data_IF_186107916814
#
_entry.id   IF_186107916814
#
_cell.length_a   1.000
_cell.length_b   1.000
_cell.length_c   1.000
_cell.angle_alpha   90.00
_cell.angle_beta   90.00
_cell.angle_gamma   90.00
#
_symmetry.space_group_name_H-M   'P 1'
#
loop_
_entity.id
_entity.type
_entity.pdbx_description
1 polymer ?
#
# COMPACT_ATOMS: atom_id res chain seq x y z
N UNK A 1 26.85 57.01 -24.12
CA UNK A 1 25.16 56.58 -23.48
C UNK A 1 25.24 54.48 -24.07
N UNK A 2 26.08 54.10 -22.59
CA UNK A 2 26.43 52.84 -22.71
C UNK A 2 24.99 52.09 -21.97
N UNK A 3 24.54 50.88 -22.67
CA UNK A 3 23.06 50.49 -22.03
C UNK A 3 24.07 49.15 -21.50
N UNK A 4 23.59 48.45 -20.30
CA UNK A 4 24.06 47.59 -19.47
C UNK A 4 23.04 46.30 -19.76
N UNK A 5 22.53 45.23 -20.36
CA UNK A 5 21.71 44.64 -20.74
C UNK A 5 22.26 43.38 -19.56
N UNK A 6 20.86 43.46 -18.88
CA UNK A 6 21.03 42.89 -17.31
C UNK A 6 20.41 41.71 -17.69
N UNK A 7 21.18 40.10 -17.73
CA UNK A 7 20.60 39.39 -18.31
C UNK A 7 19.97 38.56 -17.11
N UNK A 8 19.00 38.63 -16.58
CA UNK A 8 18.47 37.58 -15.90
C UNK A 8 18.32 36.17 -15.81
N UNK A 9 18.90 35.44 -15.26
CA UNK A 9 19.33 34.02 -15.12
C UNK A 9 18.04 33.22 -14.78
N UNK A 10 17.03 32.25 -15.29
CA UNK A 10 16.05 32.25 -14.42
C UNK A 10 16.57 30.82 -13.50
N UNK A 11 16.36 31.26 -12.11
CA UNK A 11 16.66 29.83 -11.04
C UNK A 11 15.56 29.06 -11.16
N UNK A 12 16.22 28.03 -12.08
CA UNK A 12 15.47 26.86 -11.64
C UNK A 12 15.38 26.20 -10.87
N UNK A 13 14.48 26.15 -9.95
CA UNK A 13 13.78 25.64 -8.43
C UNK A 13 13.57 23.97 -8.84
N UNK A 14 14.37 23.15 -8.60
CA UNK A 14 14.63 22.21 -8.79
C UNK A 14 13.66 21.43 -7.38
N UNK A 15 12.82 21.10 -8.09
CA UNK A 15 11.84 20.03 -7.04
C UNK A 15 12.62 18.96 -6.36
N UNK A 16 12.27 19.24 -4.72
CA UNK A 16 13.06 17.95 -4.13
C UNK A 16 12.62 16.63 -4.65
N UNK A 17 13.33 15.70 -5.22
CA UNK A 17 13.27 14.71 -5.95
C UNK A 17 12.58 13.49 -4.77
N UNK A 18 11.83 13.28 -4.80
CA UNK A 18 11.21 11.70 -4.09
C UNK A 18 12.40 10.70 -3.31
N UNK A 19 12.80 10.49 -2.67
CA UNK A 19 13.69 9.42 -2.21
C UNK A 19 13.35 8.45 -1.98
N UNK A 20 13.41 7.32 -2.60
CA UNK A 20 12.85 6.11 -2.15
C UNK A 20 14.30 5.26 -2.32
N UNK A 21 14.26 4.35 -0.96
CA UNK A 21 15.18 3.57 -0.17
C UNK A 21 14.53 2.27 0.35
N UNK A 22 14.90 1.00 -0.22
CA UNK A 22 14.48 -0.47 0.10
C UNK A 22 15.42 -1.31 0.56
N UNK A 23 15.08 -1.55 1.64
CA UNK A 23 16.55 -2.36 2.39
C UNK A 23 16.13 -3.93 2.27
N UNK A 24 16.34 -4.85 1.69
CA UNK A 24 16.06 -6.27 1.73
C UNK A 24 16.81 -6.77 2.17
N UNK A 25 15.81 -7.91 2.89
CA UNK A 25 16.86 -8.88 4.18
C UNK A 25 16.69 -10.32 2.89
N UNK A 26 17.67 -11.68 4.05
CA UNK A 26 17.38 -12.58 2.82
C UNK A 26 15.88 -13.56 4.15
N UNK A 27 15.07 -13.01 4.76
CA UNK A 27 14.41 -13.64 6.23
C UNK A 27 13.29 -13.63 5.52
N UNK A 28 12.66 -12.50 4.48
CA UNK A 28 11.25 -12.46 4.17
C UNK A 28 10.53 -11.20 4.28
N UNK A 29 12.03 -9.96 4.60
CA UNK A 29 12.02 -8.69 4.74
C UNK A 29 12.33 -7.41 4.12
N UNK A 30 11.40 -6.79 3.97
CA UNK A 30 12.16 -4.99 3.19
C UNK A 30 11.57 -4.08 4.58
N UNK A 31 12.70 -3.29 4.48
CA UNK A 31 12.88 -1.96 5.18
C UNK A 31 12.64 -0.75 3.99
N UNK A 32 11.25 -0.05 3.81
CA UNK A 32 11.42 0.80 2.96
C UNK A 32 11.23 2.18 4.01
N UNK A 33 11.80 3.20 2.95
CA UNK A 33 11.94 4.51 3.59
C UNK A 33 11.53 5.33 1.94
N UNK A 34 10.90 6.28 2.93
CA UNK A 34 10.42 7.18 1.06
C UNK A 34 10.25 9.00 1.61
N UNK A 35 11.14 9.65 1.16
CA UNK A 35 10.80 11.15 1.66
C UNK A 35 10.05 11.86 0.08
N UNK A 36 8.57 12.27 0.66
CA UNK A 36 7.76 12.93 -0.01
C UNK A 36 7.38 14.42 0.11
N UNK A 37 7.27 15.48 -0.45
CA UNK A 37 6.59 16.50 -0.12
C UNK A 37 4.87 16.81 0.47
N UNK A 38 4.48 17.28 1.37
CA UNK A 38 3.59 17.50 2.27
C UNK A 38 3.01 18.85 1.96
N UNK A 39 2.25 19.20 1.38
CA UNK A 39 1.58 20.92 2.10
C UNK A 39 0.81 20.63 3.16
N UNK A 40 1.10 21.54 4.23
CA UNK A 40 0.87 21.46 5.76
C UNK A 40 0.16 22.66 6.32
N UNK A 41 -1.09 22.81 6.89
CA UNK A 41 -1.65 23.71 7.16
C UNK A 41 -1.20 23.91 8.76
N UNK A 42 -1.27 24.83 9.15
CA UNK A 42 -1.08 25.73 10.64
C UNK A 42 -2.51 24.42 11.41
N UNK A 43 -2.37 23.58 12.45
CA UNK A 43 -3.24 22.89 13.24
C UNK A 43 -3.26 21.35 12.67
N UNK A 44 -4.82 21.16 12.90
CA UNK A 44 -5.07 19.92 12.14
C UNK A 44 -5.02 19.53 10.80
N UNK A 45 -4.38 18.14 10.02
CA UNK A 45 -4.21 17.63 8.72
C UNK A 45 -3.88 16.28 8.70
N UNK A 46 -5.30 15.85 7.65
CA UNK A 46 -5.61 14.90 7.34
C UNK A 46 -4.59 14.29 5.90
N UNK A 47 -3.52 13.86 6.40
CA UNK A 47 -2.60 13.06 5.03
C UNK A 47 -2.87 11.78 4.82
N UNK A 48 -2.90 11.08 3.33
CA UNK A 48 -2.96 10.06 2.64
C UNK A 48 -1.35 10.10 1.69
N UNK A 49 -1.15 8.63 1.96
CA UNK A 49 -0.03 8.08 1.22
C UNK A 49 -0.48 6.39 0.84
N UNK A 50 -1.03 6.30 -0.72
CA UNK A 50 -1.24 5.46 -1.68
C UNK A 50 -0.14 4.75 -1.60
N UNK A 51 -0.44 3.55 -2.40
CA UNK A 51 0.01 2.63 -2.89
C UNK A 51 1.59 1.97 -1.89
N UNK A 52 1.55 2.18 -0.95
CA UNK A 52 2.20 1.23 0.20
C UNK A 52 1.58 -0.05 0.09
N UNK A 53 3.35 -0.96 0.50
CA UNK A 53 3.59 -2.29 0.44
C UNK A 53 1.61 -2.85 0.73
N UNK A 54 1.34 -4.06 0.14
CA UNK A 54 0.19 -4.75 0.76
C UNK A 54 0.70 -5.67 2.18
N UNK A 55 1.78 -5.92 2.24
CA UNK A 55 2.06 -6.99 3.17
C UNK A 55 2.94 -6.12 3.97
N UNK A 56 2.41 -4.61 4.60
CA UNK A 56 3.10 -4.22 5.46
C UNK A 56 2.56 -4.11 7.01
N UNK A 57 3.67 -4.16 7.91
CA UNK A 57 3.63 -4.15 9.21
C UNK A 57 3.57 -2.71 9.71
N UNK A 58 1.84 -2.50 10.04
CA UNK A 58 1.25 -0.97 10.30
C UNK A 58 2.12 -0.75 11.75
N UNK A 59 2.43 -1.58 12.56
CA UNK A 59 3.12 -1.04 14.00
C UNK A 59 4.60 -0.56 13.60
N UNK A 60 5.10 -0.66 12.69
CA UNK A 60 6.37 -0.30 12.07
C UNK A 60 6.52 0.62 11.66
N UNK A 61 5.04 1.37 11.12
CA UNK A 61 5.21 2.25 10.27
C UNK A 61 5.50 3.93 10.64
N UNK A 62 6.34 4.55 10.47
CA UNK A 62 6.92 6.05 11.09
C UNK A 62 7.08 7.03 10.15
N UNK A 63 6.05 8.09 10.45
CA UNK A 63 6.61 9.32 9.54
C UNK A 63 7.13 10.39 10.38
N UNK A 64 8.07 11.24 9.97
CA UNK A 64 8.66 12.52 10.52
C UNK A 64 8.75 14.07 9.60
N UNK A 65 8.51 14.65 9.59
CA UNK A 65 8.97 16.05 9.27
C UNK A 65 10.55 15.85 8.86
N UNK A 66 11.18 15.86 7.97
CA UNK A 66 12.28 16.56 7.56
C UNK A 66 12.52 17.88 7.57
N UNK A 67 11.62 18.75 7.54
CA UNK A 67 11.33 20.51 7.43
C UNK A 67 11.07 20.78 8.43
N UNK A 68 10.67 20.15 9.30
CA UNK A 68 10.02 21.05 11.12
C UNK A 68 9.42 20.29 11.78
N UNK A 69 10.90 18.91 12.24
CA UNK A 69 10.38 18.15 13.09
C UNK A 69 9.82 18.29 13.93
N UNK A 70 10.17 19.70 14.82
CA UNK A 70 9.57 19.13 16.03
C UNK A 70 7.91 20.42 16.14
N UNK A 71 7.69 20.73 14.95
CA UNK A 71 6.33 21.21 14.42
C UNK A 71 5.03 20.87 14.36
N UNK A 72 5.63 19.31 13.92
CA UNK A 72 4.84 18.34 13.54
C UNK A 72 4.51 16.95 14.75
N UNK A 73 3.42 17.10 14.60
CA UNK A 73 3.24 15.80 15.88
C UNK A 73 2.30 14.90 14.76
N UNK A 74 2.46 13.29 15.28
CA UNK A 74 1.39 12.28 14.58
C UNK A 74 0.14 12.92 15.71
N UNK A 75 -0.67 12.39 15.40
CA UNK A 75 -1.99 12.45 16.33
C UNK A 75 -2.64 10.99 16.52
N UNK A 76 -2.50 10.50 14.91
CA UNK A 76 -3.50 8.99 14.46
C UNK A 76 -3.00 8.66 12.97
N UNK A 77 -2.80 7.52 13.16
CA UNK A 77 -2.27 6.31 11.78
C UNK A 77 -3.20 5.55 11.95
N UNK A 78 -3.49 5.28 10.57
CA UNK A 78 -4.45 4.32 9.98
C UNK A 78 -3.90 3.61 8.97
N UNK A 79 -3.72 1.98 8.71
CA UNK A 79 -3.68 1.36 7.29
C UNK A 79 -5.02 0.77 6.93
N UNK A 80 -5.01 1.66 5.70
CA UNK A 80 -6.45 1.12 4.97
C UNK A 80 -6.14 -0.17 4.09
N UNK A 81 -6.26 -1.56 4.07
CA UNK A 81 -6.22 -2.78 3.02
C UNK A 81 -7.77 -3.27 2.74
N UNK A 82 -8.77 -2.35 2.82
CA UNK A 82 -10.05 -2.73 2.77
C UNK A 82 -10.01 -2.95 1.18
N UNK A 83 -9.49 -3.30 0.03
CA UNK A 83 -9.00 -3.62 -1.14
C UNK A 83 -10.17 -3.74 -2.20
N UNK A 84 -10.86 -3.32 -2.88
CA UNK A 84 -11.39 -4.20 -3.72
C UNK A 84 -11.62 -5.24 -4.60
N UNK A 85 -12.80 -5.75 -4.23
CA UNK A 85 -12.57 -7.58 -4.63
C UNK A 85 -14.44 -7.25 -5.25
N UNK A 86 -14.75 -8.45 -5.94
CA UNK A 86 -16.07 -8.87 -6.31
C UNK A 86 -16.75 -8.92 -4.90
N UNK A 87 -16.30 -9.79 -3.96
CA UNK A 87 -16.80 -10.31 -2.85
C UNK A 87 -17.12 -8.85 -1.85
N UNK A 88 -16.06 -8.49 -1.72
CA UNK A 88 -16.72 -7.13 -1.09
C UNK A 88 -17.38 -5.98 -1.80
N UNK A 89 -17.52 -6.10 -2.97
CA UNK A 89 -18.30 -4.73 -3.93
C UNK A 89 -19.67 -5.94 -3.41
N UNK A 90 -20.07 -7.02 -3.35
CA UNK A 90 -21.32 -7.64 -3.37
C UNK A 90 -21.84 -7.27 -2.05
N UNK A 91 -21.20 -7.74 -1.04
CA UNK A 91 -21.31 -7.33 0.58
C UNK A 91 -21.84 -5.57 0.15
N UNK A 92 -21.34 -5.10 0.69
CA UNK A 92 -21.58 -3.62 0.54
C UNK A 92 -22.51 -3.27 -0.28
N UNK A 93 -23.20 -4.03 -1.30
CA UNK A 93 -24.44 -3.90 -1.79
C UNK A 93 -25.69 -4.82 -1.52
N UNK A 94 -25.02 -5.75 -0.31
CA UNK A 94 -26.04 -5.98 0.58
C UNK A 94 -27.62 -5.14 0.90
N UNK A 95 -28.84 -5.24 0.59
CA UNK A 95 -30.01 -4.65 0.43
C UNK A 95 -30.33 -3.46 -0.11
N UNK A 96 -29.60 -3.79 -1.47
CA UNK A 96 -29.72 -2.59 -2.34
C UNK A 96 -30.07 -3.48 -3.41
N UNK A 97 -30.47 -2.75 -4.62
CA UNK A 97 -31.09 -3.09 -6.06
C UNK A 97 -29.15 -3.30 -6.24
N UNK A 98 -29.59 -4.19 -7.50
CA UNK A 98 -28.39 -4.79 -8.40
C UNK A 98 -28.68 -5.08 -9.65
N UNK A 99 -28.16 -4.86 -10.84
CA UNK A 99 -28.82 -5.60 -11.90
C UNK A 99 -27.86 -6.60 -12.84
N UNK A 100 -28.07 -7.95 -13.23
CA UNK A 100 -27.49 -8.90 -13.66
C UNK A 100 -28.19 -9.12 -15.21
N UNK A 101 -26.82 -9.32 -16.22
CA UNK A 101 -27.24 -8.96 -17.25
C UNK A 101 -26.43 -10.63 -17.85
N UNK A 102 -26.97 -11.30 -18.78
CA UNK A 102 -26.78 -12.25 -19.04
C UNK A 102 -27.38 -12.70 -20.69
N UNK A 103 -26.86 -13.53 -21.98
CA UNK A 103 -27.21 -13.71 -23.05
C UNK A 103 -27.92 -13.99 -23.15
N UNK A 104 -28.93 -14.46 -23.43
CA UNK A 104 -29.74 -15.54 -23.81
C UNK A 104 -29.36 -16.77 -25.13
N UNK A 105 -30.01 -17.92 -24.80
CA UNK A 105 -29.23 -18.78 -25.54
C UNK A 105 -29.31 -19.22 -26.94
N UNK A 106 -29.73 -18.15 -27.47
CA UNK A 106 -29.52 -17.51 -29.04
C UNK A 106 -28.81 -16.63 -29.40
N UNK A 107 -27.63 -16.40 -27.87
CA UNK A 107 -26.65 -15.22 -28.20
C UNK A 107 -26.42 -13.68 -28.35
N UNK A 108 -27.47 -13.29 -29.05
CA UNK A 108 -28.19 -11.78 -29.20
C UNK A 108 -29.31 -11.56 -28.57
N UNK A 109 -30.11 -11.85 -27.53
CA UNK A 109 -30.63 -11.11 -26.85
C UNK A 109 -30.39 -10.85 -25.34
N UNK A 110 -29.94 -10.00 -24.79
CA UNK A 110 -29.22 -9.24 -23.54
C UNK A 110 -30.55 -9.81 -22.57
N UNK A 111 -30.61 -9.79 -21.48
CA UNK A 111 -31.25 -10.68 -20.44
C UNK A 111 -30.97 -9.24 -18.84
N UNK A 112 -32.33 -8.90 -19.13
CA UNK A 112 -31.32 -7.59 -17.62
C UNK A 112 -32.08 -8.28 -16.74
N UNK A 113 -32.03 -8.91 -15.06
CA UNK A 113 -32.68 -9.06 -14.38
C UNK A 113 -32.45 -7.88 -12.86
N UNK A 114 -33.74 -7.35 -12.92
CA UNK A 114 -33.24 -6.30 -11.34
C UNK A 114 -33.74 -6.89 -10.24
N UNK A 115 -32.95 -6.21 -9.22
CA UNK A 115 -33.77 -7.25 -7.68
C UNK A 115 -32.86 -7.03 -6.88
N UNK A 116 -33.24 -6.97 -5.48
CA UNK A 116 -32.49 -6.46 -4.34
C UNK A 116 -31.38 -7.94 -4.14
N UNK A 117 -30.22 -7.35 -3.50
CA UNK A 117 -28.83 -8.51 -3.22
C UNK A 117 -29.31 -8.75 -1.26
N UNK A 118 -29.63 -9.68 -1.65
CA UNK A 118 -29.78 -10.58 0.08
C UNK A 118 -28.92 -11.36 0.61
N UNK A 119 -28.04 -11.67 -0.46
CA UNK A 119 -26.96 -12.50 0.36
C UNK A 119 -25.84 -12.33 -0.91
N UNK A 120 -24.49 -12.63 -0.72
CA UNK A 120 -23.25 -12.87 -1.36
C UNK A 120 -22.46 -14.18 -1.21
N UNK A 121 -22.73 -14.67 0.38
CA UNK A 121 -22.09 -15.95 0.88
C UNK A 121 -22.44 -17.24 0.32
N UNK A 122 -21.21 -17.77 -0.53
CA UNK A 122 -21.87 -18.86 -1.26
C UNK A 122 -22.73 -19.04 -2.13
N UNK A 123 -23.06 -18.09 -2.82
CA UNK A 123 -23.67 -17.73 -4.13
C UNK A 123 -24.47 -16.37 -3.34
N UNK A 124 -25.20 -15.77 -4.92
CA UNK A 124 -26.08 -14.79 -5.08
C UNK A 124 -27.54 -15.22 -4.60
N UNK A 125 -28.25 -14.91 -3.46
CA UNK A 125 -29.38 -14.35 -3.22
C UNK A 125 -30.59 -13.11 -3.70
N UNK A 126 -31.42 -13.02 -4.75
CA UNK A 126 -31.78 -11.97 -4.96
C UNK A 126 -33.48 -12.05 -4.68
N UNK A 127 -33.77 -10.72 -4.44
CA UNK A 127 -35.54 -10.58 -4.37
C UNK A 127 -35.41 -9.82 -5.80
N UNK A 128 -36.38 -10.91 -6.53
CA UNK A 128 -37.02 -10.27 -7.63
C UNK A 128 -38.93 -9.84 -7.96
N UNK A 129 -38.86 -8.69 -7.70
CA UNK A 129 -40.80 -8.62 -7.54
C UNK A 129 -40.79 -9.50 -5.76
N UNK A 130 -41.72 -10.35 -6.03
CA UNK A 130 -42.09 -11.01 -4.42
C UNK A 130 -41.28 -12.53 -4.74
N UNK A 131 -40.61 -12.67 -5.57
CA UNK A 131 -39.66 -13.96 -5.67
C UNK A 131 -38.53 -14.17 -4.72
N UNK A 132 -38.01 -14.60 -4.33
CA UNK A 132 -36.31 -14.80 -4.04
C UNK A 132 -35.82 -16.54 -5.60
N UNK A 133 -34.91 -15.55 -5.89
CA UNK A 133 -33.87 -16.11 -6.42
C UNK A 133 -32.57 -16.35 -6.35
N UNK A 134 -31.93 -18.17 -6.16
CA UNK A 134 -30.91 -18.33 -5.84
C UNK A 134 -29.87 -18.84 -6.36
N UNK A 135 -28.64 -18.28 -6.50
CA UNK A 135 -27.90 -18.54 -7.85
C UNK A 135 -28.58 -17.66 -8.91
N UNK A 136 -28.83 -16.65 -9.17
CA UNK A 136 -29.38 -16.19 -10.84
C UNK A 136 -28.38 -15.98 -11.58
N UNK A 137 -27.90 -16.24 -12.76
CA UNK A 137 -26.68 -16.19 -13.72
C UNK A 137 -26.79 -15.21 -14.18
N UNK A 138 -25.50 -14.39 -14.82
CA UNK A 138 -25.06 -13.54 -15.13
C UNK A 138 -23.87 -12.90 -14.56
N UNK A 139 -23.59 -11.57 -14.96
CA UNK A 139 -22.86 -10.57 -14.37
C UNK A 139 -23.16 -9.55 -13.82
N UNK A 140 -22.99 -9.37 -12.73
CA UNK A 140 -23.41 -8.23 -12.39
C UNK A 140 -23.00 -6.78 -12.89
N UNK A 141 -24.13 -5.76 -12.59
CA UNK A 141 -23.60 -4.49 -13.17
C UNK A 141 -24.40 -3.52 -11.99
N UNK A 142 -23.12 -2.72 -11.77
CA UNK A 142 -23.18 -1.91 -10.15
C UNK A 142 -23.36 -0.65 -10.48
N UNK A 143 -23.90 0.36 -10.42
CA UNK A 143 -24.31 1.76 -10.51
C UNK A 143 -22.83 2.50 -10.45
N UNK A 144 -22.16 2.24 -9.01
CA UNK A 144 -21.50 2.66 -8.08
C UNK A 144 -20.00 2.05 -7.32
N UNK A 145 -19.00 2.44 -7.25
CA UNK A 145 -17.90 1.77 -6.50
C UNK A 145 -18.39 2.45 -4.83
N UNK A 146 -18.81 1.42 -3.88
CA UNK A 146 -19.04 1.49 -2.75
C UNK A 146 -18.08 2.29 -2.28
N UNK A 147 -18.41 3.50 -1.41
CA UNK A 147 -17.52 3.83 -0.32
C UNK A 147 -16.92 2.76 0.88
N UNK A 148 -15.63 3.76 1.45
CA UNK A 148 -14.61 2.75 1.64
C UNK A 148 -14.02 1.71 0.89
N UNK A 149 -14.01 1.32 0.22
CA UNK A 149 -13.53 0.48 -0.51
C UNK A 149 -12.29 0.85 -1.63
N UNK A 150 -11.22 0.74 -1.27
CA UNK A 150 -9.89 1.33 -1.95
C UNK A 150 -9.01 0.10 -3.08
N UNK A 151 -8.23 0.77 -4.17
CA UNK A 151 -7.85 0.60 -5.02
C UNK A 151 -6.35 0.18 -4.71
N UNK A 152 -5.91 0.46 -3.66
CA UNK A 152 -4.55 0.39 -3.28
C UNK A 152 -4.63 0.50 -1.65
N UNK A 153 -3.57 -0.13 -1.05
CA UNK A 153 -2.94 -0.08 0.58
C UNK A 153 -2.80 1.24 0.19
N UNK A 154 -3.49 1.99 1.74
CA UNK A 154 -3.35 3.29 1.86
C UNK A 154 -3.01 3.65 3.06
N UNK A 155 -1.92 4.66 3.59
CA UNK A 155 -1.81 4.74 5.05
C UNK A 155 -2.75 6.45 5.17
N UNK A 156 -2.26 6.51 6.26
CA UNK A 156 -3.66 7.74 6.23
C UNK A 156 -3.12 8.00 8.07
N UNK A 157 -2.82 9.25 8.22
CA UNK A 157 -2.52 10.20 9.42
C UNK A 157 -2.92 10.97 9.24
N UNK A 158 -3.40 11.15 10.64
CA UNK A 158 -3.90 12.71 11.42
C UNK A 158 -2.78 13.60 11.87
N UNK A 159 -2.64 14.69 11.24
CA UNK A 159 -1.02 15.36 11.93
C UNK A 159 -1.25 16.78 12.39
N UNK A 160 -1.04 17.27 13.38
CA UNK A 160 -1.12 18.76 14.10
C UNK A 160 0.14 19.48 13.74
N UNK A 161 0.26 20.44 12.86
CA UNK A 161 1.47 21.08 12.42
C UNK A 161 1.41 22.18 12.87
N UNK A 162 2.31 23.08 13.49
CA UNK A 162 2.33 23.97 13.97
C UNK A 162 2.93 25.16 12.84
N UNK A 163 3.82 24.50 11.59
CA UNK A 163 3.56 25.46 10.95
C UNK A 163 3.30 25.19 9.86
N UNK A 164 2.71 26.23 8.89
CA UNK A 164 2.04 25.61 7.48
C UNK A 164 2.76 25.97 6.59
N UNK A 165 3.07 25.33 5.18
CA UNK A 165 3.65 25.51 3.96
C UNK A 165 4.12 24.07 3.91
N UNK A 166 5.05 23.38 2.62
CA UNK A 166 5.66 22.78 2.05
C UNK A 166 6.51 21.62 3.36
N UNK A 167 6.84 20.72 3.35
CA UNK A 167 7.27 20.12 4.43
C UNK A 167 7.81 18.42 3.72
N UNK A 168 8.98 18.44 3.51
CA UNK A 168 9.40 16.98 3.70
C UNK A 168 9.47 16.22 4.45
N UNK A 169 8.44 14.77 4.60
CA UNK A 169 7.89 14.18 4.85
C UNK A 169 8.93 12.53 4.88
N UNK A 170 9.68 12.39 5.55
CA UNK A 170 10.13 10.76 5.58
C UNK A 170 9.11 10.03 6.12
N UNK A 171 9.11 8.66 5.45
CA UNK A 171 7.81 7.61 5.85
C UNK A 171 8.82 6.21 5.81
N UNK A 172 8.94 5.97 6.33
CA UNK A 172 9.47 4.40 6.91
C UNK A 172 8.31 2.69 7.41
N UNK A 173 8.88 1.92 6.89
CA UNK A 173 8.15 0.93 7.40
C UNK A 173 8.78 -0.07 7.02
N UNK A 174 8.10 -1.07 7.67
CA UNK A 174 8.63 -2.97 7.08
C UNK A 174 7.37 -3.49 7.29
N UNK A 175 7.90 -4.23 5.46
CA UNK A 175 7.05 -5.23 5.23
C UNK A 175 7.46 -6.66 4.64
N UNK A 176 6.43 -7.06 5.03
CA UNK A 176 6.98 -9.02 4.30
C UNK A 176 6.90 -9.27 2.78
N UNK A 177 6.93 -10.16 2.04
CA UNK A 177 6.98 -10.44 0.88
C UNK A 177 8.63 -10.18 0.01
N UNK A 178 9.47 -9.64 0.86
CA UNK A 178 10.41 -9.49 0.14
C UNK A 178 12.18 -10.43 0.40
N UNK A 179 12.81 -10.69 -0.48
CA UNK A 179 13.98 -11.82 0.09
C UNK A 179 14.96 -11.73 -1.33
N UNK A 180 15.91 -11.65 -1.00
CA UNK A 180 16.88 -12.01 -2.12
C UNK A 180 18.01 -13.29 -1.96
N UNK A 181 18.93 -13.43 -2.83
CA UNK A 181 20.02 -14.55 -2.78
C UNK A 181 21.00 -13.95 -3.70
N UNK A 182 21.95 -14.54 -3.27
CA UNK A 182 23.30 -14.50 -4.10
C UNK A 182 23.97 -15.81 -4.68
N UNK A 183 24.45 -16.67 -5.48
CA UNK A 183 24.93 -17.14 -6.54
C UNK A 183 25.81 -17.06 -6.78
N UNK A 184 27.57 -18.13 -6.16
CA UNK A 184 28.19 -17.48 -6.61
C UNK A 184 29.33 -18.46 -7.71
N UNK A 185 30.16 -18.28 -8.65
CA UNK A 185 30.84 -19.18 -9.21
C UNK A 185 32.28 -18.52 -9.19
N UNK A 186 32.70 -19.51 -8.61
CA UNK A 186 34.27 -19.51 -8.19
C UNK A 186 35.53 -19.89 -9.48
N UNK A 187 35.84 -19.58 -10.63
CA UNK A 187 36.78 -20.21 -11.16
C UNK A 187 38.11 -20.48 -10.85
N UNK A 188 39.06 -21.35 -10.39
CA UNK A 188 40.12 -21.46 -10.20
C UNK A 188 41.18 -21.63 -11.29
N UNK A 189 42.57 -21.25 -11.74
CA UNK A 189 43.63 -21.65 -12.27
C UNK A 189 44.27 -22.90 -12.30
N UNK A 190 44.79 -23.49 -13.14
CA UNK A 190 45.29 -24.79 -13.14
C UNK A 190 46.60 -25.11 -12.02
N UNK A 191 47.09 -23.71 -11.58
CA UNK A 191 48.75 -23.70 -10.83
C UNK A 191 47.97 -22.93 -8.99
N UNK A 192 46.52 -22.86 -8.73
CA UNK A 192 45.42 -22.50 -7.63
C UNK A 192 46.13 -21.09 -7.52
N UNK A 193 46.72 -20.27 -8.56
CA UNK A 193 47.51 -18.68 -8.13
C UNK A 193 46.75 -17.73 -8.18
N UNK A 194 45.29 -18.12 -9.14
CA UNK A 194 44.58 -17.12 -9.54
C UNK A 194 42.82 -17.68 -9.81
N UNK A 195 41.79 -16.67 -9.10
CA UNK A 195 40.86 -17.47 -9.22
C UNK A 195 39.40 -16.21 -9.72
N UNK A 196 38.13 -16.35 -10.44
CA UNK A 196 37.69 -15.20 -11.32
C UNK A 196 36.45 -15.51 -10.35
N UNK A 197 35.57 -14.94 -10.25
CA UNK A 197 34.26 -14.81 -8.76
C UNK A 197 33.44 -14.11 -9.54
N UNK A 198 32.55 -14.52 -10.30
CA UNK A 198 31.53 -13.93 -10.78
C UNK A 198 29.88 -14.27 -9.66
N UNK A 199 29.44 -13.03 -9.60
CA UNK A 199 28.29 -13.55 -8.62
C UNK A 199 26.46 -12.87 -9.10
N UNK A 200 25.84 -13.44 -9.27
CA UNK A 200 24.63 -13.03 -9.37
C UNK A 200 23.55 -12.77 -8.47
N UNK A 201 23.08 -12.01 -8.25
CA UNK A 201 21.87 -11.55 -7.44
C UNK A 201 20.55 -11.44 -7.70
N UNK A 202 19.70 -12.35 -7.21
CA UNK A 202 18.35 -12.37 -7.34
C UNK A 202 17.39 -12.07 -6.17
N UNK A 203 16.84 -10.72 -6.39
CA UNK A 203 15.87 -10.09 -5.64
C UNK A 203 14.27 -10.41 -5.97
N UNK A 204 13.22 -10.83 -4.57
CA UNK A 204 11.93 -11.19 -5.00
C UNK A 204 11.18 -10.24 -4.00
N UNK A 205 10.46 -9.29 -5.02
CA UNK A 205 9.29 -8.76 -4.41
C UNK A 205 7.75 -8.91 -4.37
N UNK A 206 7.17 -9.52 -3.23
CA UNK A 206 5.93 -10.33 -3.55
C UNK A 206 5.11 -9.14 -2.87
N UNK A 207 5.88 -8.35 -2.04
CA UNK A 207 5.66 -7.18 -0.74
C UNK A 207 3.63 -6.26 -1.00
N UNK A 208 3.29 -6.65 -2.90
CA UNK A 208 2.23 -5.60 -3.17
C UNK A 208 2.40 -4.34 -3.86
N UNK A 209 3.77 -3.91 -3.79
CA UNK A 209 3.88 -2.41 -3.92
C UNK A 209 5.20 -2.51 -4.86
N UNK A 210 4.93 -1.75 -6.36
CA UNK A 210 6.46 -1.57 -7.14
C UNK A 210 7.15 -0.06 -6.48
N UNK A 211 8.88 -0.43 -6.49
CA UNK A 211 9.39 0.56 -5.84
C UNK A 211 10.48 1.27 -7.24
N UNK A 212 9.62 2.09 -8.34
CA UNK A 212 10.55 2.61 -9.09
C UNK A 212 12.16 3.27 -8.22
N UNK A 213 12.79 3.28 -9.10
CA UNK A 213 14.02 4.17 -9.11
C UNK A 213 14.60 4.05 -7.71
N UNK A 214 13.90 3.19 -6.77
CA UNK A 214 14.28 3.14 -5.64
C UNK A 214 16.33 2.74 -5.36
N UNK A 215 16.65 3.43 -4.69
CA UNK A 215 18.04 2.67 -4.22
C UNK A 215 17.90 1.75 -2.78
N UNK A 216 18.43 0.62 -3.99
CA UNK A 216 18.83 -1.16 -3.17
C UNK A 216 19.37 -1.13 -2.03
N UNK A 217 19.56 -1.17 -1.28
CA UNK A 217 20.01 -2.01 -0.30
C UNK A 217 20.45 -3.58 0.06
N UNK A 218 20.68 -4.77 0.02
CA UNK A 218 20.84 -5.98 0.34
C UNK A 218 21.37 -5.85 1.62
N UNK A 219 21.12 -6.97 2.96
CA UNK A 219 21.86 -7.51 3.88
C UNK A 219 21.40 -9.06 4.66
N UNK A 220 22.48 -9.44 4.27
CA UNK A 220 21.90 -11.25 4.75
C UNK A 220 22.73 -11.07 6.36
N UNK A 221 22.13 -11.79 6.71
CA UNK A 221 22.23 -12.16 7.75
C UNK A 221 20.67 -12.44 9.62
N UNK A 222 20.85 -12.32 10.04
CA UNK A 222 19.78 -12.78 11.27
C UNK A 222 19.46 -11.24 11.58
N UNK A 223 17.52 -10.63 11.18
CA UNK A 223 17.30 -9.49 12.00
C UNK A 223 16.79 -9.99 13.37
N UNK A 224 16.92 -9.46 14.35
CA UNK A 224 16.15 -9.60 15.50
C UNK A 224 15.43 -8.56 15.64
N UNK A 225 13.80 -9.36 15.60
CA UNK A 225 12.92 -8.04 16.07
C UNK A 225 12.78 -8.42 17.57
N UNK A 226 12.44 -7.04 18.11
CA UNK A 226 12.16 -6.85 19.25
C UNK A 226 10.33 -7.80 19.58
N UNK A 227 10.38 -8.89 20.43
CA UNK A 227 9.05 -9.57 20.79
C UNK A 227 8.11 -8.12 20.87
N UNK A 228 6.64 -8.71 19.95
CA UNK A 228 5.75 -7.84 20.06
C UNK A 228 4.96 -8.44 21.40
N UNK A 229 4.65 -7.89 22.62
CA UNK A 229 4.18 -8.50 23.86
C UNK A 229 2.72 -8.71 23.35
N UNK A 230 2.41 -9.81 23.36
CA UNK A 230 0.84 -9.99 23.48
C UNK A 230 0.32 -9.50 24.33
N UNK A 231 -0.95 -8.58 24.91
CA UNK A 231 -1.51 -8.59 25.89
C UNK A 231 -1.67 -9.69 26.88
N UNK A 232 -1.25 -9.88 27.74
CA UNK A 232 -1.05 -11.27 28.65
C UNK A 232 -3.13 -11.17 28.93
N UNK A 233 -3.29 -12.43 28.24
CA UNK A 233 -4.82 -12.96 28.64
C UNK A 233 -5.30 -13.46 29.45
N UNK A 234 -3.97 -13.31 30.59
CA UNK A 234 -4.28 -13.53 32.15
C UNK A 234 -5.23 -12.48 32.95
N UNK A 235 -4.96 -11.41 32.08
CA UNK A 235 -5.52 -10.13 32.97
C UNK A 235 -7.12 -9.86 32.79
N UNK A 236 -7.41 -10.81 31.81
CA UNK A 236 -9.14 -10.47 31.44
C UNK A 236 -9.64 -11.70 32.13
N UNK A 237 -8.97 -12.69 32.86
CA UNK A 237 -10.10 -13.68 33.75
C UNK A 237 -10.10 -13.25 34.93
N UNK A 238 -8.89 -11.96 35.55
CA UNK A 238 -9.40 -12.08 37.03
C UNK A 238 -10.38 -10.89 37.03
N UNK A 239 -11.43 -10.51 36.05
CA UNK A 239 -12.26 -9.61 36.37
C UNK A 239 -13.53 -9.45 36.54
N UNK A 240 -13.98 -11.25 36.29
CA UNK A 240 -15.40 -11.70 36.55
C UNK A 240 -15.43 -12.51 37.81
N UNK A 241 -14.96 -12.55 38.59
CA UNK A 241 -14.90 -13.22 40.04
C UNK A 241 -15.96 -12.83 40.83
#
# INVERSE_FOLDING_TARGET
MTKTLALLWPLLFAAPASALEVTVYNSNLGLVKETRPFTLKSGMNSVRVVDVAAQIDPTSVHFKSLTAPDAVTVLEQDFRYDLISQEKILQRYLGREIELQRYGHDGDKKEIIRGTLLSSAGGKVMKVGDKLVLNPQGEAILPELPEGLLTKPTLMWLLNSRKAGEHQGEISYLTSGMSWNADYVLVIDKDDAKADLNAWVTVVNNSGATYKDAKLKLIAGAVNRAPVESPDKDALMGAAS
#
